data_IF_507339159995
#
_entry.id   IF_507339159995
#
_cell.length_a   1.000
_cell.length_b   1.000
_cell.length_c   1.000
_cell.angle_alpha   90.00
_cell.angle_beta   90.00
_cell.angle_gamma   90.00
#
_symmetry.space_group_name_H-M   'P 1'
#
loop_
_entity.id
_entity.type
_entity.pdbx_description
1 polymer ?
#
# COMPACT_ATOMS: atom_id res chain seq x y z
N UNK A 1 -102.13 8.13 43.94
CA UNK A 1 -102.00 8.07 42.46
C UNK A 1 -100.25 7.68 42.95
N UNK A 2 -99.83 7.71 40.74
CA UNK A 2 -99.06 8.25 40.89
C UNK A 2 -97.38 7.42 41.64
N UNK A 3 -96.91 6.42 40.97
CA UNK A 3 -95.36 6.01 40.73
C UNK A 3 -94.45 6.03 42.23
N UNK A 4 -93.88 4.83 42.51
CA UNK A 4 -92.63 3.99 42.04
C UNK A 4 -91.62 4.60 42.07
N UNK A 5 -90.73 4.35 42.07
CA UNK A 5 -89.47 2.84 42.15
C UNK A 5 -88.67 2.76 43.10
N UNK A 6 -88.35 2.19 43.96
CA UNK A 6 -86.97 0.83 44.71
C UNK A 6 -85.91 1.35 43.57
N UNK A 7 -84.90 1.24 45.29
CA UNK A 7 -83.90 0.11 45.27
C UNK A 7 -83.05 0.03 44.11
N UNK A 8 -81.34 -0.56 44.65
CA UNK A 8 -80.51 -0.67 45.63
C UNK A 8 -79.45 -0.94 45.29
N UNK A 9 -77.77 -1.05 45.86
CA UNK A 9 -76.88 -2.07 45.78
C UNK A 9 -75.67 -2.19 44.79
N UNK A 10 -75.05 -2.16 44.34
CA UNK A 10 -73.28 -2.74 44.51
C UNK A 10 -73.12 -3.66 43.36
N UNK A 11 -72.33 -4.82 42.93
CA UNK A 11 -70.89 -4.81 43.26
C UNK A 11 -69.58 -4.79 42.01
N UNK A 12 -68.85 -5.59 42.87
CA UNK A 12 -67.88 -6.43 41.47
C UNK A 12 -66.46 -5.73 41.44
N UNK A 13 -65.11 -6.17 40.97
CA UNK A 13 -64.41 -7.25 41.47
C UNK A 13 -63.16 -6.94 41.41
N UNK A 14 -61.68 -7.87 41.65
CA UNK A 14 -61.56 -8.94 41.68
C UNK A 14 -60.98 -9.93 40.70
N UNK A 15 -59.73 -9.82 40.60
CA UNK A 15 -59.03 -10.85 40.21
C UNK A 15 -57.75 -11.24 40.50
N UNK A 16 -56.62 -11.98 40.77
CA UNK A 16 -55.47 -12.12 41.03
C UNK A 16 -54.57 -11.89 39.43
N UNK A 17 -53.34 -12.17 39.25
CA UNK A 17 -52.31 -13.33 38.70
C UNK A 17 -50.93 -13.15 38.83
N UNK A 18 -49.76 -14.07 38.54
CA UNK A 18 -48.27 -13.95 38.65
C UNK A 18 -47.75 -14.86 37.44
N UNK A 19 -46.82 -15.04 36.94
CA UNK A 19 -45.39 -14.94 37.38
C UNK A 19 -44.72 -14.72 35.94
N UNK A 20 -43.01 -13.91 36.41
CA UNK A 20 -42.09 -14.87 36.32
C UNK A 20 -40.99 -13.65 36.00
N UNK A 21 -39.21 -14.43 36.23
CA UNK A 21 -38.21 -13.72 36.27
C UNK A 21 -37.83 -13.99 35.13
N UNK A 22 -36.70 -13.29 34.35
CA UNK A 22 -35.63 -13.16 33.56
C UNK A 22 -34.57 -12.22 33.99
N UNK A 23 -33.30 -12.55 34.08
CA UNK A 23 -31.98 -11.86 34.28
C UNK A 23 -31.21 -10.93 32.85
N UNK A 24 -31.52 -9.87 32.52
CA UNK A 24 -30.58 -9.94 31.51
C UNK A 24 -28.91 -9.53 31.42
N UNK A 25 -28.48 -10.27 31.45
CA UNK A 25 -26.65 -10.39 31.47
C UNK A 25 -26.78 -9.64 30.53
N UNK A 26 -26.47 -8.20 30.36
CA UNK A 26 -25.21 -7.80 29.52
C UNK A 26 -24.20 -8.23 28.93
N UNK A 27 -24.13 -9.34 28.30
CA UNK A 27 -23.05 -9.19 27.47
C UNK A 27 -22.69 -8.33 26.49
N UNK A 28 -21.28 -7.38 27.05
CA UNK A 28 -21.05 -6.40 25.83
C UNK A 28 -20.28 -6.86 24.95
N UNK A 29 -21.04 -6.61 23.46
CA UNK A 29 -20.72 -7.00 22.34
C UNK A 29 -19.86 -5.56 22.08
N UNK A 30 -18.40 -5.61 22.41
CA UNK A 30 -17.22 -4.89 21.62
C UNK A 30 -17.95 -4.92 20.12
N UNK A 31 -18.02 -3.30 19.77
CA UNK A 31 -17.94 -3.42 18.22
C UNK A 31 -16.76 -3.85 17.77
N UNK A 32 -17.03 -5.33 17.05
CA UNK A 32 -15.63 -5.14 16.63
C UNK A 32 -16.17 -4.68 15.04
N UNK A 33 -15.33 -3.20 15.11
CA UNK A 33 -15.05 -2.53 13.91
C UNK A 33 -14.12 -2.96 12.71
N UNK A 34 -14.64 -3.66 11.92
CA UNK A 34 -14.04 -4.75 10.78
C UNK A 34 -14.65 -2.86 9.84
N UNK A 35 -13.53 -2.55 9.93
CA UNK A 35 -13.43 -1.52 8.90
C UNK A 35 -13.33 -2.25 7.18
N UNK A 36 -14.47 -1.59 6.78
CA UNK A 36 -14.42 -2.19 5.46
C UNK A 36 -13.09 -2.21 4.72
N UNK A 37 -12.93 -3.20 4.11
CA UNK A 37 -11.74 -4.01 3.24
C UNK A 37 -11.85 -2.54 2.10
N UNK A 38 -11.30 -1.44 2.18
CA UNK A 38 -11.72 -0.51 0.92
C UNK A 38 -10.62 -0.92 -0.22
N UNK A 39 -11.81 -1.31 -1.14
CA UNK A 39 -10.92 -1.77 -2.61
C UNK A 39 -11.31 -0.21 -3.44
N UNK A 40 -10.50 0.36 -3.76
CA UNK A 40 -10.70 1.73 -5.01
C UNK A 40 -10.36 1.11 -6.60
N UNK A 41 -9.61 0.09 -6.35
CA UNK A 41 -9.71 -0.85 -8.01
C UNK A 41 -9.37 -1.81 -8.31
N UNK A 42 -9.43 -2.63 -9.16
CA UNK A 42 -9.14 -3.82 -9.42
C UNK A 42 -8.75 -3.94 -10.57
N UNK A 43 -7.60 -4.94 -11.07
CA UNK A 43 -6.62 -5.24 -11.50
C UNK A 43 -5.76 -6.48 -12.09
N UNK A 44 -5.77 -6.84 -13.03
CA UNK A 44 -5.43 -8.62 -13.65
C UNK A 44 -4.06 -8.74 -13.42
N UNK A 45 -3.43 -9.58 -12.53
CA UNK A 45 -2.38 -9.86 -11.81
C UNK A 45 -1.20 -9.45 -13.51
N UNK A 46 -1.89 -10.08 -14.43
CA UNK A 46 -0.64 -10.17 -15.92
C UNK A 46 -0.87 -8.65 -16.48
N UNK A 47 -1.76 -7.37 -15.70
CA UNK A 47 -0.99 -6.38 -15.77
C UNK A 47 0.08 -5.59 -15.22
N UNK A 48 0.62 -6.21 -14.08
CA UNK A 48 1.71 -5.77 -12.82
C UNK A 48 3.34 -6.07 -13.92
N UNK A 49 3.30 -6.48 -15.45
CA UNK A 49 4.17 -6.92 -15.89
C UNK A 49 5.33 -5.45 -16.16
N UNK A 50 6.93 -6.47 -15.54
CA UNK A 50 7.55 -5.28 -15.38
C UNK A 50 8.80 -5.40 -16.42
N UNK A 51 8.36 -4.94 -17.24
CA UNK A 51 9.25 -5.74 -19.06
C UNK A 51 10.13 -4.18 -19.50
N UNK A 52 10.15 -4.05 -20.60
CA UNK A 52 10.72 -3.41 -21.68
C UNK A 52 9.96 -2.05 -21.82
N UNK A 53 8.12 -2.50 -21.60
CA UNK A 53 7.44 -1.83 -22.62
C UNK A 53 7.08 -0.69 -21.14
N UNK A 54 7.53 -1.07 -19.88
CA UNK A 54 6.92 -0.22 -18.66
C UNK A 54 7.38 1.08 -19.10
N UNK A 55 6.41 2.36 -18.96
CA UNK A 55 7.05 3.83 -19.80
C UNK A 55 8.11 4.64 -18.54
N UNK A 56 8.41 5.41 -18.46
CA UNK A 56 9.47 6.32 -17.53
C UNK A 56 8.65 7.20 -16.58
N UNK A 57 8.51 6.91 -15.81
CA UNK A 57 7.84 7.81 -14.62
C UNK A 57 6.69 6.29 -14.23
N UNK A 58 6.59 5.21 -14.77
CA UNK A 58 5.43 4.14 -14.59
C UNK A 58 3.95 4.84 -14.39
N UNK A 59 4.06 6.15 -15.46
CA UNK A 59 2.78 6.84 -15.56
C UNK A 59 1.51 6.37 -15.67
N UNK A 60 1.31 5.40 -15.82
CA UNK A 60 -0.22 4.78 -15.77
C UNK A 60 -0.73 3.96 -14.92
N UNK A 61 0.11 3.85 -13.77
CA UNK A 61 -0.26 3.06 -12.82
C UNK A 61 -0.90 3.89 -11.69
N UNK A 62 -2.49 2.97 -11.07
CA UNK A 62 -3.10 3.47 -9.89
C UNK A 62 -2.38 3.72 -8.56
N UNK A 63 -1.56 5.07 -8.38
CA UNK A 63 -0.74 5.77 -7.72
C UNK A 63 -1.80 5.65 -6.07
N UNK A 64 -1.49 5.68 -4.97
CA UNK A 64 -2.50 6.14 -3.58
C UNK A 64 -3.59 5.72 -3.57
N UNK A 65 -4.02 4.06 -4.04
CA UNK A 65 -5.06 3.55 -4.01
C UNK A 65 -4.92 2.08 -3.62
N UNK A 66 -5.68 1.22 -2.69
CA UNK A 66 -5.53 0.27 -2.50
C UNK A 66 -6.19 -0.24 -3.79
N UNK A 67 -5.36 -1.06 -4.41
CA UNK A 67 -6.16 -1.81 -5.54
C UNK A 67 -5.82 -3.72 -5.40
N UNK A 68 -7.18 -4.15 -5.41
CA UNK A 68 -7.15 -5.92 -5.39
C UNK A 68 -6.51 -6.30 -6.95
N UNK A 69 -6.04 -7.61 -6.54
CA UNK A 69 -4.89 -7.79 -7.87
C UNK A 69 -5.73 -8.89 -7.64
N UNK A 70 -6.01 -9.71 -9.51
CA UNK A 70 -6.87 -11.06 -9.84
C UNK A 70 -6.29 -11.76 -10.32
N UNK A 71 -6.43 -12.84 -9.80
CA UNK A 71 -6.12 -14.07 -10.96
C UNK A 71 -6.59 -14.42 -12.06
N UNK A 72 -6.52 -15.42 -13.16
CA UNK A 72 -7.09 -16.00 -14.18
C UNK A 72 -8.44 -16.73 -14.17
N UNK A 73 -9.00 -16.32 -12.56
CA UNK A 73 -10.13 -16.99 -12.19
C UNK A 73 -10.96 -15.93 -11.95
N UNK A 74 -10.86 -14.95 -11.46
CA UNK A 74 -11.13 -13.07 -11.39
C UNK A 74 -11.43 -13.29 -9.70
N UNK A 75 -10.32 -14.01 -9.05
CA UNK A 75 -10.40 -14.62 -7.80
C UNK A 75 -9.30 -13.38 -7.04
N UNK A 76 -9.62 -12.79 -5.64
CA UNK A 76 -8.65 -12.23 -5.30
C UNK A 76 -7.50 -13.03 -4.59
N UNK A 77 -5.86 -13.05 -5.43
CA UNK A 77 -4.72 -12.91 -5.45
C UNK A 77 -3.91 -12.49 -4.28
N UNK A 78 -4.25 -11.17 -4.24
CA UNK A 78 -3.82 -10.01 -2.95
C UNK A 78 -4.42 -8.44 -3.28
N UNK A 79 -3.59 -7.73 -2.68
CA UNK A 79 -4.31 -6.47 -2.35
C UNK A 79 -2.85 -5.47 -2.34
N UNK A 80 -2.56 -4.56 -3.38
CA UNK A 80 -0.93 -3.84 -3.45
C UNK A 80 -1.64 -2.24 -3.20
N UNK A 81 -0.50 -1.37 -2.63
CA UNK A 81 -0.52 0.37 -2.98
C UNK A 81 0.46 0.66 -3.66
N UNK A 82 0.20 1.26 -4.30
CA UNK A 82 1.57 1.73 -5.56
C UNK A 82 2.10 3.48 -4.95
N UNK A 83 3.46 3.67 -4.55
CA UNK A 83 3.73 4.96 -4.04
C UNK A 83 4.82 4.93 -4.87
N UNK A 84 5.46 5.86 -5.40
CA UNK A 84 6.56 6.82 -6.28
C UNK A 84 6.86 7.90 -6.13
N UNK A 85 8.79 7.69 -6.04
CA UNK A 85 9.67 8.57 -5.78
C UNK A 85 10.55 8.98 -6.83
N UNK A 86 10.82 10.32 -6.74
CA UNK A 86 12.06 10.25 -8.18
C UNK A 86 12.72 11.49 -7.98
N UNK A 87 14.32 11.67 -8.45
CA UNK A 87 15.61 12.74 -8.19
C UNK A 87 15.03 13.04 -9.06
N UNK A 88 15.66 14.26 -9.68
CA UNK A 88 16.06 15.30 -10.83
C UNK A 88 17.61 15.96 -10.57
N UNK A 89 18.68 14.92 -10.92
CA UNK A 89 19.96 15.89 -10.60
C UNK A 89 20.23 16.97 -11.05
N UNK A 90 19.34 17.40 -12.61
CA UNK A 90 19.42 18.11 -13.71
C UNK A 90 19.83 19.63 -13.25
N UNK A 91 20.28 20.76 -14.08
CA UNK A 91 20.36 22.08 -13.61
C UNK A 91 18.87 22.60 -13.95
N UNK A 92 18.38 22.10 -13.85
CA UNK A 92 16.69 22.87 -14.22
C UNK A 92 16.20 23.06 -13.00
N UNK A 93 15.72 24.61 -12.96
CA UNK A 93 15.36 25.29 -11.85
C UNK A 93 14.05 24.44 -11.59
N UNK A 94 13.33 24.17 -12.31
CA UNK A 94 12.48 22.83 -12.28
C UNK A 94 12.11 21.68 -12.73
N UNK A 95 12.32 21.00 -10.93
CA UNK A 95 12.21 19.61 -11.13
C UNK A 95 11.44 18.71 -11.44
N UNK A 96 11.63 17.97 -12.44
CA UNK A 96 10.31 17.04 -13.17
C UNK A 96 10.92 15.23 -13.34
N UNK A 97 11.27 14.44 -12.13
CA UNK A 97 12.07 13.46 -12.53
C UNK A 97 10.61 12.30 -13.27
N UNK A 98 9.59 12.62 -12.88
CA UNK A 98 8.93 11.89 -14.32
C UNK A 98 8.11 12.23 -15.70
N UNK A 99 8.76 13.94 -16.07
CA UNK A 99 8.11 14.14 -17.09
C UNK A 99 8.51 13.53 -18.14
N UNK A 100 10.23 13.43 -18.56
CA UNK A 100 10.56 12.44 -19.53
C UNK A 100 12.11 11.57 -19.14
N UNK A 101 12.49 10.74 -19.65
CA UNK A 101 13.87 10.42 -19.62
C UNK A 101 14.62 11.78 -19.95
N UNK A 102 15.58 11.99 -19.26
CA UNK A 102 16.85 12.68 -19.73
C UNK A 102 18.02 12.44 -18.34
N UNK A 103 19.03 12.64 -18.84
CA UNK A 103 20.48 12.39 -17.87
C UNK A 103 20.17 13.07 -16.55
N UNK A 104 20.75 12.18 -15.22
CA UNK A 104 20.71 12.78 -14.34
C UNK A 104 19.50 12.66 -13.37
N UNK A 105 18.71 11.44 -14.02
CA UNK A 105 17.18 11.31 -13.10
C UNK A 105 17.45 9.73 -12.61
N UNK A 106 16.61 9.68 -11.68
CA UNK A 106 16.39 8.32 -11.14
C UNK A 106 15.10 8.42 -10.47
N UNK A 107 14.17 7.72 -11.04
CA UNK A 107 12.40 7.67 -10.34
C UNK A 107 12.61 6.09 -9.73
N UNK A 108 11.61 5.62 -8.70
CA UNK A 108 11.48 4.15 -8.45
C UNK A 108 9.82 4.28 -8.17
N UNK A 109 8.92 2.82 -8.51
CA UNK A 109 7.70 2.79 -7.87
C UNK A 109 7.79 1.69 -6.43
N UNK A 110 7.56 1.86 -5.33
CA UNK A 110 6.87 0.62 -4.54
C UNK A 110 5.69 0.39 -4.24
N UNK A 111 5.59 -0.66 -4.81
CA UNK A 111 4.58 -2.07 -4.60
C UNK A 111 4.45 -2.31 -3.04
N UNK A 112 3.63 -1.73 -2.16
CA UNK A 112 3.39 -2.35 -0.88
C UNK A 112 2.16 -3.76 -0.99
N UNK A 113 2.34 -4.80 -0.75
CA UNK A 113 1.24 -5.79 -1.32
C UNK A 113 1.55 -6.65 -0.36
N UNK A 114 0.15 -7.38 -0.06
CA UNK A 114 -0.01 -8.49 0.48
C UNK A 114 -1.00 -9.58 -0.40
N UNK A 115 -0.10 -10.95 -1.25
CA UNK A 115 -0.91 -11.80 -1.63
C UNK A 115 -0.93 -13.27 -0.65
N UNK A 116 -1.32 -14.85 -1.01
CA UNK A 116 -1.46 -15.65 -0.76
C UNK A 116 0.03 -15.99 -0.37
N UNK A 117 1.33 -15.75 -0.90
CA UNK A 117 2.27 -16.19 -0.40
C UNK A 117 2.56 -15.15 0.64
N UNK A 118 2.45 -14.10 1.29
CA UNK A 118 2.91 -13.58 2.16
C UNK A 118 2.64 -12.11 2.12
N UNK A 119 3.07 -11.01 2.82
CA UNK A 119 3.57 -9.55 2.98
C UNK A 119 5.00 -9.37 1.97
N UNK A 120 4.48 -8.15 1.53
CA UNK A 120 6.20 -7.60 0.73
C UNK A 120 5.66 -6.35 0.35
N UNK A 121 7.10 -5.98 -0.64
CA UNK A 121 6.87 -4.45 -0.66
C UNK A 121 8.13 -4.49 -2.12
N UNK A 122 7.40 -4.66 -3.56
CA UNK A 122 8.24 -4.70 -4.45
C UNK A 122 8.55 -3.18 -4.89
N UNK A 123 9.91 -3.06 -5.16
CA UNK A 123 10.17 -1.88 -5.78
C UNK A 123 10.91 -1.87 -7.25
N UNK A 124 10.51 -1.23 -8.57
CA UNK A 124 10.83 -0.90 -9.59
C UNK A 124 11.32 0.47 -9.46
N UNK A 125 12.58 -0.07 -10.27
CA UNK A 125 13.96 1.14 -10.41
C UNK A 125 14.15 1.53 -11.77
N UNK A 126 14.29 2.83 -11.90
CA UNK A 126 14.22 3.25 -13.53
C UNK A 126 15.39 4.76 -13.40
N UNK A 127 16.55 4.29 -13.79
CA UNK A 127 17.68 5.21 -13.71
C UNK A 127 18.34 5.46 -15.47
N UNK A 128 18.23 6.92 -15.50
CA UNK A 128 18.61 7.54 -16.08
C UNK A 128 19.86 8.16 -15.76
N UNK A 129 20.95 7.46 -15.81
CA UNK A 129 22.12 8.26 -15.58
C UNK A 129 22.60 9.57 -16.11
N UNK A 130 23.98 9.90 -15.50
CA UNK A 130 24.95 11.47 -16.07
C UNK A 130 25.88 10.75 -17.19
N UNK A 131 26.26 9.68 -16.63
CA UNK A 131 27.47 9.14 -17.62
C UNK A 131 27.24 7.73 -17.46
N UNK A 132 28.36 6.72 -18.65
CA UNK A 132 27.60 5.10 -17.92
C UNK A 132 27.61 4.41 -16.89
N UNK A 133 27.50 3.60 -16.30
CA UNK A 133 27.14 3.05 -15.08
C UNK A 133 27.33 1.96 -15.46
N UNK A 134 27.60 0.54 -14.46
CA UNK A 134 27.32 -0.76 -14.39
C UNK A 134 25.82 -0.74 -13.66
N UNK A 135 24.84 -1.23 -15.05
CA UNK A 135 23.40 -1.76 -14.50
C UNK A 135 23.25 -2.41 -12.87
N UNK A 136 24.11 -3.07 -12.85
CA UNK A 136 24.31 -3.85 -11.33
C UNK A 136 24.16 -2.70 -10.12
N UNK A 137 24.62 -1.50 -9.94
CA UNK A 137 24.70 -0.17 -9.13
C UNK A 137 22.73 0.49 -8.86
N UNK A 138 22.20 -0.03 -10.24
CA UNK A 138 20.83 0.64 -9.67
C UNK A 138 20.20 -0.41 -9.22
N UNK A 139 20.59 -1.78 -8.56
CA UNK A 139 20.10 -2.49 -8.05
C UNK A 139 19.67 -2.27 -6.29
N UNK A 140 18.86 -2.54 -5.54
CA UNK A 140 18.04 -2.40 -4.49
C UNK A 140 19.02 -3.04 -3.60
N UNK A 141 20.02 -3.05 -2.42
CA UNK A 141 20.75 -4.15 -1.89
C UNK A 141 20.38 -3.79 -0.43
N UNK A 142 19.25 -2.67 0.26
CA UNK A 142 18.64 -2.68 1.48
C UNK A 142 17.82 -1.67 1.39
N UNK A 143 16.32 -1.76 1.87
CA UNK A 143 15.84 -0.28 1.80
C UNK A 143 15.51 -0.31 3.89
N UNK A 144 15.52 1.21 3.86
CA UNK A 144 15.66 1.03 5.28
C UNK A 144 14.52 2.07 5.65
N UNK A 145 13.52 1.67 6.64
CA UNK A 145 12.59 2.60 6.72
C UNK A 145 12.07 3.27 8.24
N UNK A 146 12.00 4.38 8.67
CA UNK A 146 12.13 5.05 9.71
C UNK A 146 10.51 4.94 10.27
N UNK A 147 10.23 4.27 11.28
CA UNK A 147 8.76 3.66 11.86
C UNK A 147 8.77 4.32 12.86
N UNK A 148 8.23 5.35 13.55
CA UNK A 148 8.26 5.73 15.00
C UNK A 148 9.22 6.78 15.32
N UNK A 149 10.18 5.58 16.43
CA UNK A 149 11.49 5.49 16.99
C UNK A 149 12.28 4.59 16.62
N UNK A 150 11.46 3.74 15.66
CA UNK A 150 12.64 2.79 14.97
C UNK A 150 12.89 2.66 13.67
N UNK A 151 14.25 1.83 13.25
CA UNK A 151 14.17 1.65 11.77
C UNK A 151 14.24 0.18 11.44
N UNK A 152 13.03 -0.34 10.35
CA UNK A 152 13.03 -1.43 10.04
C UNK A 152 13.72 -1.49 8.95
N UNK A 153 14.66 -2.38 9.03
CA UNK A 153 15.60 -3.01 7.47
C UNK A 153 15.08 -4.58 6.77
N UNK A 154 14.65 -4.41 5.54
CA UNK A 154 14.60 -4.81 4.70
C UNK A 154 15.23 -5.36 3.83
N UNK A 155 16.06 -6.61 3.55
CA UNK A 155 16.92 -7.47 2.10
C UNK A 155 16.48 -7.66 1.11
N UNK A 156 16.61 -7.66 -0.13
CA UNK A 156 15.83 -8.07 -0.81
C UNK A 156 15.55 -10.02 -0.79
N UNK A 157 14.33 -10.50 -1.50
CA UNK A 157 14.48 -11.81 -1.75
C UNK A 157 15.74 -12.43 -2.68
N UNK A 158 16.39 -13.74 -2.07
CA UNK A 158 17.87 -14.39 -2.91
C UNK A 158 17.17 -14.69 -3.99
N UNK A 159 16.78 -13.33 -5.38
CA UNK A 159 16.75 -13.62 -6.70
C UNK A 159 17.98 -13.55 -7.30
N UNK A 160 17.95 -13.76 -8.94
CA UNK A 160 18.77 -13.41 -9.94
C UNK A 160 17.83 -12.32 -10.34
N UNK A 161 18.34 -11.21 -10.00
CA UNK A 161 17.23 -9.49 -10.77
C UNK A 161 17.20 -9.32 -11.51
N UNK A 162 16.15 -9.14 -12.91
CA UNK A 162 16.27 -8.88 -14.12
C UNK A 162 17.04 -7.29 -14.73
N UNK A 163 17.92 -7.25 -15.21
CA UNK A 163 18.36 -6.05 -15.92
C UNK A 163 17.98 -5.62 -17.30
N UNK A 164 16.88 -4.82 -17.55
CA UNK A 164 16.84 -4.25 -18.28
C UNK A 164 17.46 -2.59 -18.96
N UNK A 165 18.31 -3.14 -19.81
CA UNK A 165 18.84 -1.72 -20.19
C UNK A 165 18.23 -0.73 -21.91
N UNK A 166 18.08 -0.22 -21.82
CA UNK A 166 17.35 0.52 -23.26
C UNK A 166 18.03 1.70 -23.82
N UNK A 167 18.93 1.74 -24.96
CA UNK A 167 18.76 2.76 -25.50
C UNK A 167 17.82 3.75 -25.70
N UNK A 168 17.67 5.01 -25.44
CA UNK A 168 17.01 5.92 -25.79
C UNK A 168 17.58 7.42 -26.20
N UNK A 169 16.82 8.03 -27.19
CA UNK A 169 17.21 9.45 -27.79
C UNK A 169 16.38 10.55 -27.19
N UNK A 170 17.10 11.19 -26.80
CA UNK A 170 16.67 12.73 -26.09
C UNK A 170 17.33 14.06 -27.11
N UNK A 171 16.91 15.59 -26.50
CA UNK A 171 17.65 16.74 -26.71
C UNK A 171 18.35 17.03 -25.93
N UNK A 172 19.64 17.30 -25.48
CA UNK A 172 20.41 18.37 -24.96
C UNK A 172 20.21 19.06 -25.02
N UNK A 173 20.56 20.33 -24.26
CA UNK A 173 20.31 21.63 -23.64
C UNK A 173 20.92 22.54 -24.65
N UNK A 174 21.78 22.45 -25.34
CA UNK A 174 22.08 22.84 -26.84
C UNK A 174 21.13 22.42 -28.22
N UNK A 175 19.90 21.68 -27.99
CA UNK A 175 18.89 21.45 -28.77
C UNK A 175 19.82 19.99 -30.02
N UNK A 176 21.01 20.00 -29.37
CA UNK A 176 21.81 18.62 -30.47
C UNK A 176 20.53 16.88 -29.93
N UNK A 177 20.60 16.64 -31.31
CA UNK A 177 20.18 15.01 -30.87
C UNK A 177 21.17 14.52 -29.95
N UNK A 178 20.88 13.12 -28.91
CA UNK A 178 21.83 13.12 -28.15
C UNK A 178 21.10 11.52 -27.71
N UNK A 179 22.10 10.61 -27.26
CA UNK A 179 21.50 9.37 -26.82
C UNK A 179 22.19 8.92 -25.88
N UNK A 180 21.65 8.26 -24.83
CA UNK A 180 21.92 7.65 -23.61
C UNK A 180 21.30 6.08 -23.17
N UNK A 181 21.65 5.42 -22.23
CA UNK A 181 20.97 4.31 -21.50
C UNK A 181 20.56 4.73 -20.84
N UNK A 182 19.27 4.31 -20.22
CA UNK A 182 18.89 3.75 -19.44
C UNK A 182 18.12 2.65 -18.62
N UNK A 183 18.59 2.63 -17.64
CA UNK A 183 18.24 1.27 -17.03
C UNK A 183 17.13 0.68 -16.00
N UNK A 184 16.35 -0.18 -15.84
CA UNK A 184 15.12 -0.63 -15.57
C UNK A 184 15.67 -1.89 -14.53
N UNK A 185 15.33 -2.15 -13.09
CA UNK A 185 15.11 -3.40 -12.40
C UNK A 185 14.31 -3.88 -11.74
N UNK A 186 14.03 -4.41 -10.92
CA UNK A 186 13.48 -4.79 -9.78
C UNK A 186 13.87 -5.62 -8.53
N UNK A 187 12.93 -5.18 -7.95
CA UNK A 187 13.47 -6.10 -6.23
C UNK A 187 12.04 -6.20 -5.42
N UNK A 188 12.09 -8.04 -4.92
CA UNK A 188 11.11 -7.89 -3.77
C UNK A 188 11.54 -8.33 -2.44
N UNK A 189 11.22 -7.65 -1.80
CA UNK A 189 11.65 -7.27 -0.16
C UNK A 189 10.33 -8.38 0.22
N UNK A 190 10.93 -9.05 1.34
CA UNK A 190 9.84 -10.03 2.28
C UNK A 190 9.51 -8.70 2.98
N UNK A 191 8.27 -9.37 4.04
CA UNK A 191 8.07 -8.10 4.89
C UNK A 191 7.23 -9.45 5.67
N UNK A 192 8.33 -9.95 6.93
CA UNK A 192 7.46 -10.57 7.84
C UNK A 192 6.25 -9.71 8.99
N UNK A 193 5.56 -10.71 9.95
CA UNK A 193 4.73 -10.39 10.68
C UNK A 193 5.17 -9.24 11.78
N UNK A 194 5.77 -9.24 12.21
CA UNK A 194 6.30 -8.02 13.11
C UNK A 194 6.67 -7.20 12.59
N UNK A 195 7.22 -6.94 11.31
CA UNK A 195 7.86 -5.55 10.62
C UNK A 195 6.56 -5.48 9.59
N UNK A 196 5.62 -6.20 9.09
CA UNK A 196 4.22 -5.84 8.94
C UNK A 196 3.51 -5.08 10.22
N UNK A 197 3.46 -5.85 11.25
CA UNK A 197 2.78 -5.10 12.28
C UNK A 197 3.44 -3.48 12.99
N UNK A 198 4.81 -3.72 12.80
CA UNK A 198 5.22 -2.46 12.90
C UNK A 198 4.64 -1.32 11.69
N UNK A 199 4.74 -1.23 10.77
CA UNK A 199 4.03 -0.54 9.61
C UNK A 199 2.45 -0.36 10.07
N UNK A 200 1.97 -1.40 10.03
CA UNK A 200 0.43 -0.77 10.23
C UNK A 200 0.46 -0.05 11.58
N UNK A 201 1.50 -0.27 12.46
CA UNK A 201 1.44 0.66 13.65
C UNK A 201 2.22 2.20 13.69
N UNK A 202 2.36 2.39 12.03
CA UNK A 202 3.26 3.75 11.88
C UNK A 202 2.32 5.19 12.45
N UNK A 203 2.78 6.15 12.53
CA UNK A 203 1.75 7.43 12.11
C UNK A 203 1.67 7.31 10.65
N UNK A 204 0.28 8.13 10.42
CA UNK A 204 0.07 8.69 9.44
C UNK A 204 0.37 9.81 8.79
N UNK A 205 1.79 9.87 8.67
CA UNK A 205 2.73 11.32 8.18
C UNK A 205 3.58 10.84 7.21
N UNK A 206 4.41 11.05 6.37
CA UNK A 206 5.32 11.34 5.07
C UNK A 206 6.45 10.16 5.87
N UNK A 207 6.62 8.44 6.17
CA UNK A 207 7.07 8.00 6.30
C UNK A 207 8.63 8.19 5.69
N UNK A 208 9.43 8.25 6.36
CA UNK A 208 11.43 8.63 6.07
C UNK A 208 11.62 7.47 5.81
N UNK A 209 12.28 7.06 4.65
CA UNK A 209 12.65 5.68 4.12
C UNK A 209 14.26 6.37 3.63
N UNK A 210 15.39 4.84 3.31
CA UNK A 210 16.26 5.01 2.44
C UNK A 210 16.70 3.67 1.61
N UNK A 211 17.02 4.17 0.02
CA UNK A 211 17.29 2.50 -0.59
C UNK A 211 18.53 2.58 -0.70
N UNK A 212 19.08 1.78 -0.71
CA UNK A 212 20.84 1.49 -0.72
C UNK A 212 20.85 0.76 -1.95
N UNK A 213 22.07 0.88 -2.84
CA UNK A 213 22.20 1.28 -3.86
C UNK A 213 23.69 0.79 -4.57
N UNK A 214 24.58 -0.32 -4.18
CA UNK A 214 25.69 -0.40 -4.30
C UNK A 214 26.62 0.32 -2.90
N UNK A 215 26.84 1.30 -3.50
CA UNK A 215 27.75 2.76 -2.70
C UNK A 215 26.91 4.25 -2.24
N UNK A 216 25.90 3.97 -3.19
CA UNK A 216 24.86 5.36 -2.82
C UNK A 216 23.68 4.89 -2.27
N UNK A 217 23.45 5.76 -0.77
CA UNK A 217 22.34 5.63 -0.82
C UNK A 217 21.25 6.59 -1.12
N UNK A 218 19.92 6.74 -1.33
CA UNK A 218 19.31 7.47 -1.64
C UNK A 218 18.19 7.97 -0.22
N UNK A 219 17.52 8.56 0.09
CA UNK A 219 16.83 9.13 1.15
C UNK A 219 14.95 9.25 0.61
N UNK A 220 14.16 8.95 0.77
CA UNK A 220 13.33 9.22 0.10
C UNK A 220 11.76 9.76 1.47
N UNK A 221 10.78 9.87 0.96
CA UNK A 221 9.23 9.93 1.64
C UNK A 221 8.74 9.31 1.44
N UNK A 222 7.90 7.93 2.21
CA UNK A 222 6.27 7.21 1.76
C UNK A 222 5.63 8.20 2.13
N UNK A 223 5.04 8.56 0.73
CA UNK A 223 3.83 9.20 0.95
C UNK A 223 2.58 8.87 2.21
N UNK A 224 1.68 10.14 2.92
CA UNK A 224 1.12 9.84 3.91
C UNK A 224 -0.47 8.94 3.43
N UNK A 225 -0.69 8.65 2.45
CA UNK A 225 -1.97 8.28 1.57
C UNK A 225 -1.40 6.40 1.38
N UNK A 226 -0.21 5.77 1.14
CA UNK A 226 0.21 4.61 1.25
C UNK A 226 0.35 4.44 2.87
N UNK A 227 1.15 4.88 3.42
CA UNK A 227 1.36 4.63 4.99
C UNK A 227 -0.34 4.89 5.95
N UNK A 228 -1.35 4.98 5.38
CA UNK A 228 -2.80 4.73 6.00
C UNK A 228 -3.48 4.31 5.51
N UNK A 229 -3.08 2.64 4.35
CA UNK A 229 -3.61 2.23 3.42
C UNK A 229 -2.19 0.40 3.74
N UNK A 230 -2.08 0.87 4.51
CA UNK A 230 -0.91 -0.66 5.42
C UNK A 230 -1.56 -1.16 5.87
N UNK A 231 -2.67 -0.93 6.27
CA UNK A 231 -3.74 -1.69 7.35
C UNK A 231 -4.48 -2.36 6.45
N UNK A 232 -5.05 -1.94 5.42
CA UNK A 232 -6.08 -2.72 4.22
C UNK A 232 -5.30 -3.55 3.52
N UNK A 233 -4.32 -3.40 2.86
CA UNK A 233 -3.34 -4.19 1.64
C UNK A 233 -2.68 -5.60 2.80
N UNK A 234 -2.02 -5.25 3.94
CA UNK A 234 -1.60 -6.28 4.82
C UNK A 234 -2.64 -6.76 5.72
N UNK A 235 -4.24 -6.63 5.44
CA UNK A 235 -5.30 -7.18 6.39
C UNK A 235 -5.47 -8.44 5.72
N UNK A 236 -4.97 -8.75 4.22
CA UNK A 236 -5.84 -9.38 3.73
C UNK A 236 -5.19 -11.06 3.64
N UNK A 237 -3.68 -10.92 3.60
CA UNK A 237 -3.26 -12.66 4.58
C UNK A 237 -2.74 -12.09 5.61
N UNK A 238 -3.53 -13.41 6.65
CA UNK A 238 -3.50 -13.38 7.93
C UNK A 238 -1.93 -13.92 8.49
N UNK A 239 -1.07 -14.22 7.35
CA UNK A 239 0.25 -14.49 8.14
C UNK A 239 1.23 -12.84 8.32
N UNK A 240 0.78 -11.78 7.68
CA UNK A 240 1.37 -10.29 7.78
C UNK A 240 0.73 -9.88 9.35
N UNK A 241 0.06 -10.48 10.16
CA UNK A 241 -0.32 -10.18 11.66
C UNK A 241 0.30 -10.88 12.20
N UNK A 242 1.10 -10.06 13.12
CA UNK A 242 1.82 -10.86 14.53
C UNK A 242 0.40 -11.32 15.57
N UNK A 243 0.12 -12.34 15.55
CA UNK A 243 0.12 -13.23 16.81
C UNK A 243 0.03 -13.31 17.99
N UNK A 244 0.43 -12.53 19.23
CA UNK A 244 1.31 -12.87 20.26
C UNK A 244 1.05 -13.93 20.92
#
# INVERSE_FOLDING_TARGET
MNFFHIRQYLPSKALLFIIFFVGLALTQLKPQITTAQVVEETLDKDDLVIDSSLPWGIKRWPYSKVIEVLDLSASAYGRIVIDRFGIDESLSPIKQPFSRTKPGKLVFASIWGSNLDGCYVETIVQAAPKNDINPEETLPTLLEIGVGNRIVKLTPRVTNPEIISYRYSYLGDDNSQQESIWHMNHRIFDIDADVASKLISAPVENVKARMHFGSKTVPFEIGVDTVERWQDIFSFNSTCKYVP
#
